data_IF_278054349380
#
_entry.id   IF_278054349380
#
_cell.length_a   1.000
_cell.length_b   1.000
_cell.length_c   1.000
_cell.angle_alpha   90.00
_cell.angle_beta   90.00
_cell.angle_gamma   90.00
#
_symmetry.space_group_name_H-M   'P 1'
#
loop_
_entity.id
_entity.type
_entity.pdbx_description
1 polymer ?
#
# COMPACT_ATOMS: atom_id res chain seq x y z
N UNK A 1 28.80 9.91 -13.34
CA UNK A 1 29.10 11.09 -12.54
C UNK A 1 30.01 11.26 -12.06
N UNK A 2 30.84 12.64 -11.42
CA UNK A 2 32.27 12.99 -11.11
C UNK A 2 32.39 12.39 -9.68
N UNK A 3 33.38 12.23 -9.46
CA UNK A 3 33.91 11.49 -8.25
C UNK A 3 33.71 12.39 -7.14
N UNK A 4 33.57 13.85 -7.36
CA UNK A 4 33.50 14.96 -6.15
C UNK A 4 31.88 14.85 -6.08
N UNK A 5 30.62 14.63 -6.69
CA UNK A 5 29.38 14.37 -6.15
C UNK A 5 29.08 13.22 -5.85
N UNK A 6 29.55 11.90 -6.24
CA UNK A 6 29.48 10.75 -5.20
C UNK A 6 29.92 10.99 -3.88
N UNK A 7 31.52 11.97 -3.74
CA UNK A 7 32.02 12.30 -2.28
C UNK A 7 31.16 13.17 -1.81
N UNK A 8 30.39 13.89 -1.81
CA UNK A 8 29.49 14.96 -1.64
C UNK A 8 28.05 14.31 -1.19
N UNK A 9 27.88 13.15 -1.79
CA UNK A 9 26.42 12.53 -1.38
C UNK A 9 26.89 11.57 -0.32
N UNK A 10 27.85 11.06 0.09
CA UNK A 10 28.19 10.05 0.49
C UNK A 10 28.43 11.07 1.76
N UNK A 11 29.54 11.95 2.24
CA UNK A 11 29.65 13.27 3.33
C UNK A 11 27.73 13.12 3.70
N UNK A 12 27.42 13.94 2.55
CA UNK A 12 25.84 14.31 3.39
C UNK A 12 24.65 12.93 4.34
N UNK A 13 25.13 12.01 3.38
CA UNK A 13 24.12 10.71 3.85
C UNK A 13 25.49 10.42 5.06
N UNK A 14 26.48 10.48 5.47
CA UNK A 14 27.15 9.92 6.64
C UNK A 14 26.98 11.29 7.73
N UNK A 15 26.72 12.98 7.39
CA UNK A 15 26.36 14.11 8.09
C UNK A 15 25.03 13.96 8.64
N UNK A 16 24.14 13.09 8.12
CA UNK A 16 22.94 13.29 8.18
C UNK A 16 22.39 11.65 9.56
N UNK A 17 23.53 10.95 8.89
CA UNK A 17 22.90 9.57 10.03
C UNK A 17 23.24 10.18 11.65
N UNK A 18 21.96 9.60 12.19
CA UNK A 18 21.50 10.39 13.92
C UNK A 18 22.58 9.79 14.03
N UNK A 19 23.52 10.03 14.86
CA UNK A 19 24.04 9.83 15.82
C UNK A 19 23.43 8.61 17.50
N UNK A 20 23.31 7.71 16.50
CA UNK A 20 22.48 6.72 17.59
C UNK A 20 23.53 6.32 18.55
N UNK A 21 22.95 7.07 19.42
CA UNK A 21 23.44 6.59 21.03
C UNK A 21 22.97 5.01 20.66
N UNK A 22 23.83 4.29 21.19
CA UNK A 22 23.78 3.11 21.29
C UNK A 22 23.02 2.87 22.76
N UNK A 23 21.52 3.06 22.19
CA UNK A 23 20.56 2.71 23.83
C UNK A 23 20.69 1.30 23.71
N UNK A 24 20.74 0.73 25.16
CA UNK A 24 21.25 -0.61 25.17
C UNK A 24 19.87 -1.57 24.95
N UNK A 25 20.66 -3.01 24.27
CA UNK A 25 19.83 -4.21 23.77
C UNK A 25 18.46 -4.03 24.13
N UNK A 26 17.88 -3.86 22.39
CA UNK A 26 16.35 -3.69 22.72
C UNK A 26 15.66 -5.24 23.36
N UNK A 27 14.48 -5.03 24.38
CA UNK A 27 13.93 -6.38 24.41
C UNK A 27 13.35 -6.47 23.31
N UNK A 28 12.76 -7.54 22.84
CA UNK A 28 12.39 -8.22 22.27
C UNK A 28 10.78 -8.21 22.54
N UNK A 29 10.11 -8.15 23.78
CA UNK A 29 9.06 -7.78 24.51
C UNK A 29 8.71 -6.63 23.89
N UNK A 30 9.43 -5.36 23.69
CA UNK A 30 9.14 -3.75 23.51
C UNK A 30 8.89 -3.40 21.85
N UNK A 31 8.82 -4.80 21.32
CA UNK A 31 8.64 -4.95 19.53
C UNK A 31 7.28 -5.65 19.79
N UNK A 32 7.29 -7.30 19.99
CA UNK A 32 6.26 -7.79 20.02
C UNK A 32 5.04 -7.51 20.56
N UNK A 33 5.00 -6.49 22.09
CA UNK A 33 3.48 -6.39 22.69
C UNK A 33 3.03 -5.23 21.62
N UNK A 34 3.35 -4.14 21.73
CA UNK A 34 2.67 -3.49 20.40
C UNK A 34 2.45 -4.07 19.65
N UNK A 35 3.37 -4.45 18.55
CA UNK A 35 2.51 -5.54 17.34
C UNK A 35 1.27 -6.55 17.87
N UNK A 36 1.20 -7.27 19.02
CA UNK A 36 0.49 -7.94 19.37
C UNK A 36 -0.99 -7.43 19.96
N UNK A 37 -0.94 -6.33 20.47
CA UNK A 37 -2.08 -5.12 20.60
C UNK A 37 -2.43 -4.57 19.42
N UNK A 38 -1.51 -4.30 18.82
CA UNK A 38 -1.82 -3.87 16.99
C UNK A 38 -3.21 -4.59 16.38
N UNK A 39 -2.72 -5.89 16.37
CA UNK A 39 -3.52 -7.07 15.64
C UNK A 39 -4.64 -7.60 16.57
N UNK A 40 -4.59 -7.65 18.21
CA UNK A 40 -5.57 -7.70 18.78
C UNK A 40 -6.63 -6.94 19.15
N UNK A 41 -6.58 -5.75 19.11
CA UNK A 41 -7.21 -4.35 19.47
C UNK A 41 -7.88 -3.91 17.83
N UNK A 42 -7.16 -4.70 16.42
CA UNK A 42 -8.12 -3.89 15.49
C UNK A 42 -9.60 -5.08 15.46
N UNK A 43 -8.88 -6.57 15.48
CA UNK A 43 -10.00 -7.72 15.79
C UNK A 43 -10.97 -7.11 16.46
N UNK A 44 -10.29 -6.84 17.67
CA UNK A 44 -11.44 -5.95 18.83
C UNK A 44 -12.50 -4.89 18.55
N UNK A 45 -12.01 -4.08 17.85
CA UNK A 45 -12.40 -2.47 17.52
C UNK A 45 -13.73 -3.20 15.89
N UNK A 46 -13.23 -4.15 15.23
CA UNK A 46 -13.99 -4.29 14.20
C UNK A 46 -14.91 -4.88 14.65
N UNK A 47 -14.88 -6.33 15.67
CA UNK A 47 -16.27 -6.83 16.52
C UNK A 47 -17.02 -5.91 17.00
N UNK A 48 -16.11 -5.03 17.85
CA UNK A 48 -16.93 -3.80 18.17
C UNK A 48 -17.86 -2.34 17.80
N UNK A 49 -17.49 -2.51 16.36
CA UNK A 49 -17.80 -1.01 15.45
C UNK A 49 -19.34 -1.93 14.63
N UNK A 50 -18.88 -3.59 14.66
CA UNK A 50 -19.88 -4.17 13.68
C UNK A 50 -20.90 -5.34 14.48
N UNK A 51 -20.73 -4.63 16.00
CA UNK A 51 -22.14 -4.83 16.73
C UNK A 51 -21.71 -6.66 16.66
N UNK A 52 -20.78 -7.35 16.97
CA UNK A 52 -20.59 -8.95 17.17
C UNK A 52 -20.20 -9.33 15.59
N UNK A 53 -20.61 -8.59 14.45
CA UNK A 53 -20.12 -9.36 13.08
C UNK A 53 -18.61 -8.61 13.06
N UNK A 54 -18.16 -9.34 11.92
CA UNK A 54 -16.22 -9.22 11.29
C UNK A 54 -16.49 -8.17 10.17
N UNK A 55 -17.66 -9.11 9.76
CA UNK A 55 -18.50 -8.36 8.01
C UNK A 55 -18.44 -6.61 8.16
N UNK A 56 -19.57 -6.77 8.90
CA UNK A 56 -20.28 -5.62 9.43
C UNK A 56 -19.67 -4.58 9.93
N UNK A 57 -18.49 -4.86 10.25
CA UNK A 57 -17.38 -3.37 10.91
C UNK A 57 -16.63 -2.39 10.28
N UNK A 58 -16.76 -1.11 10.43
CA UNK A 58 -15.97 -0.40 9.68
C UNK A 58 -14.65 -0.03 10.22
N UNK A 59 -13.76 -1.01 8.69
CA UNK A 59 -12.22 -1.41 8.92
C UNK A 59 -11.46 0.14 9.42
N UNK A 60 -11.89 0.97 8.66
CA UNK A 60 -11.24 1.90 9.19
C UNK A 60 -11.02 2.74 10.02
N UNK A 61 -12.12 2.91 10.78
CA UNK A 61 -12.25 3.52 12.33
C UNK A 61 -11.66 2.42 13.10
N UNK A 62 -11.76 1.07 13.11
CA UNK A 62 -11.04 -0.24 13.53
C UNK A 62 -9.51 -0.07 13.84
N UNK A 63 -9.08 0.11 12.27
CA UNK A 63 -7.51 0.66 11.71
C UNK A 63 -7.13 1.46 12.78
N UNK A 64 -7.59 2.48 12.78
CA UNK A 64 -7.53 4.18 13.67
C UNK A 64 -7.22 4.01 15.14
N UNK A 65 -8.20 3.25 15.76
CA UNK A 65 -7.83 2.90 17.10
C UNK A 65 -7.23 1.94 17.63
N UNK A 66 -6.76 0.89 16.42
CA UNK A 66 -5.84 -0.02 16.95
C UNK A 66 -4.36 0.64 17.16
N UNK A 67 -4.19 1.05 15.99
CA UNK A 67 -2.91 1.93 15.87
C UNK A 67 -2.46 3.03 16.95
N UNK A 68 -3.76 3.97 17.48
CA UNK A 68 -3.72 4.88 18.54
C UNK A 68 -3.54 4.26 20.03
N UNK A 69 -4.11 3.30 19.98
CA UNK A 69 -3.66 1.77 20.82
C UNK A 69 -2.71 1.48 21.29
N UNK A 70 -2.25 0.66 19.97
CA UNK A 70 -0.59 0.21 19.86
C UNK A 70 0.38 1.38 20.15
N UNK A 71 0.39 3.12 19.71
CA UNK A 71 1.20 3.87 19.77
C UNK A 71 1.33 3.74 21.16
N UNK A 72 -0.32 3.67 21.74
CA UNK A 72 0.05 4.15 23.57
C UNK A 72 0.35 3.29 24.27
N UNK A 73 0.42 2.05 23.98
CA UNK A 73 1.17 1.18 24.65
C UNK A 73 2.92 0.81 24.55
N UNK A 74 3.37 1.45 23.08
CA UNK A 74 4.44 1.45 22.74
C UNK A 74 4.87 2.64 23.58
N UNK A 75 4.51 3.57 23.03
CA UNK A 75 5.15 4.75 24.65
C UNK A 75 5.25 4.40 25.67
N UNK A 76 3.88 4.10 26.14
CA UNK A 76 4.52 3.31 28.14
C UNK A 76 4.54 2.51 28.66
N UNK A 77 5.54 1.90 27.44
CA UNK A 77 6.77 0.34 27.45
C UNK A 77 7.84 1.56 27.86
N UNK A 78 7.93 1.68 26.59
CA UNK A 78 9.12 2.76 26.09
C UNK A 78 9.57 3.78 27.52
N UNK A 79 8.61 4.38 27.77
CA UNK A 79 8.95 5.22 28.91
C UNK A 79 9.16 4.67 30.61
N UNK A 80 7.97 3.58 31.08
CA UNK A 80 8.09 2.55 31.87
C UNK A 80 9.82 1.73 32.15
N UNK A 81 10.22 1.58 30.56
CA UNK A 81 11.82 1.56 30.65
C UNK A 81 12.43 1.99 31.18
N UNK A 82 12.63 3.40 31.51
CA UNK A 82 13.77 4.36 31.41
C UNK A 82 14.83 4.48 30.50
N UNK A 83 14.66 4.34 29.62
CA UNK A 83 15.33 4.34 28.47
C UNK A 83 15.07 5.52 27.62
N UNK A 84 13.69 6.16 27.01
CA UNK A 84 13.55 7.30 26.52
C UNK A 84 12.69 8.02 27.36
N UNK A 85 12.79 9.35 27.39
CA UNK A 85 12.28 10.56 27.95
C UNK A 85 11.47 11.37 26.97
N UNK A 86 10.33 11.32 27.03
CA UNK A 86 9.05 12.34 26.99
C UNK A 86 9.21 12.91 25.66
N UNK A 87 10.19 13.64 25.49
CA UNK A 87 10.97 14.45 24.73
C UNK A 87 11.71 13.71 23.57
N UNK A 88 11.96 12.98 23.86
CA UNK A 88 12.98 12.06 22.40
C UNK A 88 12.04 11.35 22.07
N UNK A 89 11.04 10.65 22.92
CA UNK A 89 9.67 10.06 22.31
C UNK A 89 9.34 10.99 20.78
N UNK A 90 8.82 11.91 21.48
CA UNK A 90 8.15 13.10 20.85
C UNK A 90 8.52 13.53 19.57
N UNK A 91 10.47 13.62 19.17
CA UNK A 91 11.10 14.23 18.43
C UNK A 91 11.30 13.02 17.66
N UNK A 92 11.56 12.07 17.48
CA UNK A 92 11.04 10.79 16.88
C UNK A 92 9.88 10.14 16.14
N UNK A 93 8.56 10.65 16.57
CA UNK A 93 7.36 10.52 16.30
C UNK A 93 7.12 11.73 15.25
N UNK A 94 7.86 12.79 15.89
CA UNK A 94 7.46 14.00 14.98
C UNK A 94 8.18 13.44 13.52
N UNK A 95 9.42 13.03 13.28
CA UNK A 95 10.06 12.44 12.58
C UNK A 95 9.91 11.28 12.03
N UNK A 96 9.53 10.36 12.08
CA UNK A 96 8.40 9.68 11.55
C UNK A 96 6.97 10.09 10.64
N UNK A 97 6.59 10.89 10.96
CA UNK A 97 5.17 11.78 10.73
C UNK A 97 5.80 12.19 9.24
N UNK A 98 6.59 13.12 9.64
CA UNK A 98 7.40 13.92 8.65
C UNK A 98 7.75 12.87 7.03
N UNK A 99 8.12 12.10 7.61
CA UNK A 99 8.47 10.83 6.54
C UNK A 99 7.51 10.40 5.28
N UNK A 100 6.33 10.51 6.25
CA UNK A 100 5.49 10.10 6.19
C UNK A 100 4.09 10.95 5.23
N UNK A 101 4.75 12.75 5.26
CA UNK A 101 4.36 13.49 4.63
C UNK A 101 4.11 14.03 3.54
N UNK A 102 4.77 13.62 2.54
CA UNK A 102 4.68 13.10 1.11
C UNK A 102 3.99 12.03 0.32
N UNK A 103 4.14 11.23 1.22
CA UNK A 103 2.90 10.24 0.68
C UNK A 103 1.17 10.39 0.83
N UNK A 104 1.07 10.88 2.09
CA UNK A 104 -0.39 11.62 2.54
C UNK A 104 -0.70 12.54 1.75
N UNK A 105 0.34 13.64 0.84
CA UNK A 105 -0.01 14.65 0.69
C UNK A 105 -0.25 14.20 -0.99
N UNK A 106 0.31 13.17 -1.44
CA UNK A 106 -0.10 12.33 -2.84
C UNK A 106 -1.36 11.49 -2.97
N UNK A 107 -1.80 10.92 -2.00
CA UNK A 107 -2.96 10.60 -1.51
C UNK A 107 -3.75 11.06 -1.43
N UNK A 108 -3.87 12.48 -0.77
CA UNK A 108 -4.92 13.48 -0.89
C UNK A 108 -5.36 14.23 -2.07
N UNK A 109 -4.05 14.71 -3.24
CA UNK A 109 -4.06 15.09 -4.45
C UNK A 109 -5.23 13.85 -5.23
N UNK A 110 -4.63 12.20 -4.97
CA UNK A 110 -5.05 11.56 -5.43
C UNK A 110 -6.65 11.71 -5.64
N UNK A 111 -7.05 11.50 -4.36
CA UNK A 111 -8.53 11.62 -4.10
C UNK A 111 -9.20 13.26 -4.98
N UNK A 112 -8.45 13.69 -4.70
CA UNK A 112 -8.82 14.90 -5.12
C UNK A 112 -8.98 15.10 -6.78
N UNK A 113 -7.99 14.45 -7.38
CA UNK A 113 -8.33 14.49 -8.53
C UNK A 113 -8.94 13.21 -9.36
N UNK A 114 -9.45 12.35 -8.48
CA UNK A 114 -10.39 11.39 -8.60
C UNK A 114 -12.15 12.00 -8.63
N UNK A 115 -12.32 12.82 -7.61
CA UNK A 115 -13.34 13.43 -7.21
C UNK A 115 -13.66 14.46 -9.06
N UNK A 116 -12.97 15.25 -9.16
CA UNK A 116 -12.78 15.79 -10.24
C UNK A 116 -12.79 15.50 -11.61
N UNK A 117 -12.34 13.93 -11.72
CA UNK A 117 -12.67 13.42 -13.09
C UNK A 117 -13.82 12.37 -12.77
N UNK A 118 -14.59 12.02 -11.68
CA UNK A 118 -16.07 11.81 -11.43
C UNK A 118 -17.25 13.21 -11.51
N UNK A 119 -16.75 14.58 -11.74
CA UNK A 119 -17.07 15.66 -11.54
C UNK A 119 -17.45 15.99 -13.28
N UNK A 120 -16.41 15.97 -14.10
CA UNK A 120 -16.04 16.06 -15.46
C UNK A 120 -16.63 15.39 -16.32
N UNK A 121 -17.40 13.50 -15.50
CA UNK A 121 -17.58 12.72 -16.56
C UNK A 121 -16.51 11.94 -17.25
N UNK A 122 -15.44 12.17 -16.84
CA UNK A 122 -14.34 11.07 -17.16
C UNK A 122 -14.79 9.95 -17.00
N UNK A 123 -15.30 8.90 -16.62
CA UNK A 123 -15.95 7.46 -16.80
C UNK A 123 -16.60 7.36 -17.79
N UNK A 124 -17.60 8.07 -18.15
CA UNK A 124 -18.33 7.73 -19.29
C UNK A 124 -17.20 7.96 -20.76
N UNK A 125 -16.86 8.75 -20.96
CA UNK A 125 -16.03 9.29 -21.70
C UNK A 125 -14.91 8.53 -21.86
N UNK A 126 -14.08 8.00 -21.03
CA UNK A 126 -13.53 6.73 -20.98
C UNK A 126 -13.49 5.79 -21.87
N UNK A 127 -14.72 5.40 -20.62
CA UNK A 127 -15.93 3.93 -21.18
C UNK A 127 -16.02 3.37 -22.75
N UNK A 128 -16.34 4.98 -23.36
CA UNK A 128 -16.80 5.01 -24.98
C UNK A 128 -15.38 4.61 -25.78
N UNK A 129 -14.45 5.29 -25.03
CA UNK A 129 -13.04 5.29 -26.27
C UNK A 129 -12.99 3.92 -25.79
N UNK A 130 -13.02 3.30 -24.87
CA UNK A 130 -12.22 1.68 -24.38
C UNK A 130 -12.71 0.63 -25.10
N UNK A 131 -14.80 0.97 -24.87
CA UNK A 131 -15.52 -0.01 -25.32
C UNK A 131 -15.28 -0.22 -27.21
N UNK A 132 -14.90 0.91 -27.77
CA UNK A 132 -14.77 0.95 -28.99
C UNK A 132 -13.24 -0.40 -29.93
N UNK A 133 -12.48 -0.22 -28.73
CA UNK A 133 -11.17 -0.10 -28.87
C UNK A 133 -10.94 -1.90 -28.25
N UNK A 134 -11.44 -2.50 -26.61
CA UNK A 134 -11.41 -3.19 -26.32
C UNK A 134 -12.66 -3.88 -25.94
N UNK A 135 -12.81 -5.25 -26.57
CA UNK A 135 -13.99 -5.92 -25.66
C UNK A 135 -13.64 -6.06 -24.45
N UNK A 136 -15.11 -6.25 -23.10
CA UNK A 136 -15.26 -6.39 -21.98
C UNK A 136 -14.69 -7.07 -21.36
N UNK A 137 -14.35 -8.27 -21.33
CA UNK A 137 -13.55 -9.22 -20.80
C UNK A 137 -11.77 -8.68 -20.90
N UNK A 138 -11.32 -8.10 -21.89
CA UNK A 138 -9.93 -7.96 -21.73
C UNK A 138 -9.61 -6.43 -20.75
N UNK A 139 -10.33 -5.86 -20.34
CA UNK A 139 -10.18 -4.33 -19.79
C UNK A 139 -9.55 -4.99 -18.08
N UNK A 140 -10.21 -5.96 -17.66
CA UNK A 140 -9.92 -6.27 -16.04
C UNK A 140 -7.97 -6.97 -16.05
N UNK A 141 -7.88 -7.49 -17.04
CA UNK A 141 -6.58 -7.78 -17.04
C UNK A 141 -5.78 -6.66 -17.91
N UNK A 142 -5.99 -6.23 -18.79
CA UNK A 142 -5.38 -4.83 -18.91
C UNK A 142 -4.98 -3.66 -17.83
N UNK A 143 -6.31 -3.81 -16.99
CA UNK A 143 -6.02 -3.21 -15.87
C UNK A 143 -4.66 -3.56 -14.57
N UNK A 144 -4.33 -5.03 -14.68
CA UNK A 144 -3.81 -5.70 -13.77
C UNK A 144 -2.37 -5.12 -14.90
N UNK A 145 -2.57 -5.90 -15.61
CA UNK A 145 -1.08 -5.04 -16.60
C UNK A 145 -0.61 -3.83 -16.55
N UNK A 146 -1.35 -3.17 -16.47
CA UNK A 146 -0.60 -1.52 -16.68
C UNK A 146 -0.36 -0.76 -15.43
N UNK A 147 -1.55 -1.50 -14.28
CA UNK A 147 -0.83 -1.35 -12.60
C UNK A 147 0.15 -2.07 -12.24
N UNK A 148 0.58 -3.17 -12.94
CA UNK A 148 2.34 -3.86 -12.93
C UNK A 148 2.84 -2.82 -13.36
N UNK A 149 2.75 -2.60 -14.51
CA UNK A 149 3.73 -1.73 -15.11
C UNK A 149 4.48 -0.49 -14.59
N UNK A 150 2.95 0.29 -13.89
CA UNK A 150 2.99 1.72 -13.33
C UNK A 150 3.94 1.08 -11.77
N UNK A 151 3.70 0.22 -12.04
CA UNK A 151 4.09 -0.67 -10.37
C UNK A 151 5.67 -0.77 -9.77
N UNK A 152 5.82 -1.14 -11.14
CA UNK A 152 7.27 -1.55 -11.44
C UNK A 152 8.49 -0.32 -11.49
N UNK A 153 7.54 0.60 -12.21
CA UNK A 153 8.49 1.90 -12.46
C UNK A 153 8.83 2.91 -11.05
N UNK A 154 7.99 3.08 -10.21
CA UNK A 154 7.50 3.63 -9.44
C UNK A 154 7.69 3.02 -8.26
N UNK A 155 8.90 3.72 -7.53
CA UNK A 155 9.29 3.41 -5.98
C UNK A 155 8.44 3.37 -4.46
N UNK A 156 7.68 4.10 -4.93
CA UNK A 156 6.14 3.97 -3.92
C UNK A 156 5.09 3.42 -4.09
N UNK A 157 4.90 2.14 -2.89
CA UNK A 157 3.74 1.48 -3.08
C UNK A 157 2.36 2.05 -2.60
N UNK A 158 2.40 3.32 -1.70
CA UNK A 158 0.61 3.60 -1.62
C UNK A 158 0.55 4.56 -2.84
N UNK A 159 1.28 5.09 -3.42
CA UNK A 159 1.01 6.44 -4.22
C UNK A 159 0.01 5.72 -5.42
N UNK A 160 0.61 4.42 -5.73
CA UNK A 160 -0.04 3.75 -7.05
C UNK A 160 -1.62 3.72 -6.55
N UNK A 161 -1.99 2.83 -5.76
CA UNK A 161 -2.88 2.83 -5.23
C UNK A 161 -3.96 4.17 -4.81
N UNK A 162 -3.45 5.24 -4.70
CA UNK A 162 -4.14 6.97 -4.46
C UNK A 162 -4.48 7.21 -6.31
N UNK A 163 -3.65 6.45 -6.83
CA UNK A 163 -3.98 6.97 -8.21
C UNK A 163 -4.64 6.39 -9.25
N UNK A 164 -4.39 5.45 -9.30
CA UNK A 164 -5.41 3.81 -10.18
C UNK A 164 -6.72 3.69 -9.82
N UNK A 165 -7.18 3.56 -8.24
CA UNK A 165 -8.06 3.41 -7.94
C UNK A 165 -9.37 4.45 -8.40
N UNK A 166 -8.79 5.64 -8.11
CA UNK A 166 -9.77 6.68 -9.13
C UNK A 166 -10.26 6.93 -10.42
N UNK A 167 -9.05 6.20 -10.84
CA UNK A 167 -8.97 5.91 -12.54
C UNK A 167 -9.89 5.23 -12.99
N UNK A 168 -9.89 3.58 -11.91
CA UNK A 168 -10.23 2.60 -12.53
C UNK A 168 -11.88 2.29 -12.28
N UNK A 169 -12.08 2.86 -10.87
CA UNK A 169 -13.51 2.99 -10.33
C UNK A 169 -14.32 3.57 -11.47
N UNK A 170 -14.70 5.03 -12.22
CA UNK A 170 -15.33 5.12 -13.42
C UNK A 170 -15.73 4.74 -14.28
N UNK A 171 -14.47 4.18 -14.93
CA UNK A 171 -14.19 2.82 -15.82
C UNK A 171 -15.27 1.60 -15.34
N UNK A 172 -14.81 1.56 -14.23
CA UNK A 172 -15.71 0.41 -13.70
C UNK A 172 -17.19 0.56 -14.26
N UNK A 173 -17.49 1.88 -13.61
CA UNK A 173 -18.89 2.04 -13.16
C UNK A 173 -20.17 2.30 -14.74
N UNK A 174 -18.87 3.24 -15.56
CA UNK A 174 -19.84 3.54 -17.12
C UNK A 174 -19.43 2.15 -17.83
N UNK A 175 -18.77 0.78 -17.38
CA UNK A 175 -18.71 -0.24 -18.46
C UNK A 175 -19.55 -1.56 -17.99
N UNK A 176 -20.10 -0.93 -16.69
CA UNK A 176 -21.04 -2.21 -16.06
C UNK A 176 -20.17 -3.33 -15.49
N UNK A 177 -18.99 -2.77 -15.86
CA UNK A 177 -18.03 -3.99 -14.48
C UNK A 177 -17.66 -4.33 -12.94
N UNK A 178 -17.82 -5.07 -12.32
CA UNK A 178 -17.85 -5.59 -11.02
C UNK A 178 -16.80 -4.14 -10.21
N UNK A 179 -17.23 -3.55 -9.22
CA UNK A 179 -16.03 -2.62 -8.68
C UNK A 179 -14.65 -3.44 -7.65
N UNK A 180 -15.87 -4.58 -7.20
CA UNK A 180 -14.69 -5.20 -6.67
C UNK A 180 -13.64 -5.76 -7.56
N UNK A 181 -13.63 -6.06 -8.64
CA UNK A 181 -12.60 -6.85 -9.45
C UNK A 181 -11.75 -5.97 -10.22
N UNK A 182 -12.61 -4.94 -10.46
CA UNK A 182 -11.48 -3.67 -11.13
C UNK A 182 -10.07 -3.30 -9.68
N UNK A 183 -10.71 -3.44 -8.63
CA UNK A 183 -10.03 -2.79 -7.35
C UNK A 183 -9.14 -4.34 -6.98
N UNK A 184 -9.85 -5.47 -7.18
CA UNK A 184 -8.43 -6.53 -7.29
C UNK A 184 -7.32 -6.23 -7.76
N UNK A 185 -8.00 -6.32 -9.22
CA UNK A 185 -6.98 -6.30 -10.47
C UNK A 185 -5.85 -5.01 -10.57
N UNK A 186 -6.36 -3.45 -9.95
CA UNK A 186 -5.61 -2.45 -9.43
C UNK A 186 -4.56 -2.72 -8.32
N UNK A 187 -5.27 -3.74 -7.29
CA UNK A 187 -4.42 -3.82 -5.97
C UNK A 187 -3.72 -4.88 -6.69
N UNK A 188 -3.51 -6.56 -7.07
CA UNK A 188 -3.06 -7.60 -7.38
C UNK A 188 -1.99 -6.77 -8.52
N UNK A 189 -2.52 -6.28 -9.79
CA UNK A 189 -0.89 -5.62 -10.03
C UNK A 189 -0.29 -4.84 -9.88
N UNK A 190 -0.32 -4.44 -8.99
CA UNK A 190 0.62 -3.11 -8.73
C UNK A 190 1.60 -3.65 -7.77
N UNK A 191 0.26 -5.33 -6.56
CA UNK A 191 1.69 -5.96 -5.72
C UNK A 191 2.56 -6.65 -6.93
N UNK A 192 2.09 -7.40 -7.96
CA UNK A 192 2.56 -7.66 -8.77
C UNK A 192 4.04 -7.02 -9.35
N UNK A 193 3.77 -5.99 -9.89
CA UNK A 193 4.73 -4.83 -10.32
C UNK A 193 6.03 -4.52 -9.18
N UNK A 194 5.72 -4.32 -8.03
CA UNK A 194 6.06 -4.12 -6.75
C UNK A 194 7.27 -5.03 -6.31
N UNK A 195 6.64 -6.64 -6.83
CA UNK A 195 7.62 -7.80 -6.46
C UNK A 195 8.49 -7.96 -7.69
N UNK A 196 8.35 -7.34 -9.20
CA UNK A 196 9.13 -7.47 -10.14
C UNK A 196 10.00 -6.40 -10.03
N UNK A 197 10.14 -5.74 -9.09
CA UNK A 197 11.01 -4.38 -9.32
C UNK A 197 11.90 -4.69 -8.35
N UNK A 198 13.10 -4.23 -8.48
CA UNK A 198 14.72 -3.97 -8.01
C UNK A 198 14.54 -2.76 -7.44
N UNK A 199 13.76 -1.58 -7.31
CA UNK A 199 14.29 -0.61 -6.48
C UNK A 199 12.69 -0.23 -5.44
N UNK A 200 12.15 -1.63 -5.66
CA UNK A 200 11.08 -1.36 -4.75
C UNK A 200 11.48 -1.33 -2.96
N UNK A 201 11.09 -0.77 -2.51
CA UNK A 201 11.12 -0.27 -1.16
C UNK A 201 10.79 -1.73 -0.06
N UNK A 202 9.45 -2.84 -0.45
CA UNK A 202 9.44 -3.93 0.13
C UNK A 202 10.25 -4.87 -0.23
N UNK A 203 11.17 -4.79 -1.49
CA UNK A 203 12.01 -5.88 -1.96
C UNK A 203 13.51 -5.46 -0.98
N UNK A 204 13.81 -4.36 -1.14
CA UNK A 204 15.22 -3.65 -0.57
C UNK A 204 14.58 -4.50 1.04
N UNK A 205 13.91 -3.75 1.22
CA UNK A 205 13.82 -4.41 2.93
C UNK A 205 13.65 -5.73 3.65
N UNK A 206 13.16 -6.34 2.09
CA UNK A 206 12.92 -8.01 2.23
C UNK A 206 14.78 -8.46 2.64
N UNK A 207 15.22 -8.10 1.31
CA UNK A 207 16.53 -8.62 1.54
C UNK A 207 17.35 -8.03 1.82
N UNK A 208 17.36 -7.30 3.04
CA UNK A 208 18.67 -6.16 4.20
C UNK A 208 17.76 -7.26 5.51
N UNK A 209 16.72 -7.76 5.48
CA UNK A 209 16.39 -8.82 7.06
C UNK A 209 17.15 -9.76 6.47
N UNK A 210 16.37 -10.47 5.12
CA UNK A 210 17.25 -11.86 5.30
C UNK A 210 18.47 -11.62 5.02
N UNK A 211 19.82 -10.64 4.95
CA UNK A 211 21.23 -10.68 5.16
C UNK A 211 21.63 -11.35 3.63
N UNK A 212 20.40 -11.10 2.76
CA UNK A 212 21.04 -11.73 1.40
C UNK A 212 21.39 -10.74 0.22
N UNK A 213 22.30 -10.55 -1.07
CA UNK A 213 22.69 -9.66 -1.89
C UNK A 213 21.02 -9.54 -2.60
N UNK A 214 20.61 -8.14 -2.81
CA UNK A 214 19.61 -7.41 -2.77
C UNK A 214 19.22 -8.01 -4.74
N UNK A 215 19.91 -8.30 -5.43
CA UNK A 215 19.68 -8.61 -6.89
C UNK A 215 19.73 -9.91 -6.79
N UNK A 216 20.45 -10.59 -6.24
CA UNK A 216 20.53 -12.16 -5.50
C UNK A 216 19.06 -12.94 -4.96
N UNK A 217 18.06 -12.01 -4.65
CA UNK A 217 16.70 -11.99 -3.67
C UNK A 217 16.22 -11.79 -5.30
N UNK A 218 15.88 -10.51 -5.44
CA UNK A 218 15.01 -9.93 -6.93
C UNK A 218 15.15 -11.33 -8.00
N UNK A 219 16.11 -11.82 -8.33
CA UNK A 219 15.91 -13.10 -9.40
C UNK A 219 15.54 -14.23 -8.69
N UNK A 220 15.72 -14.69 -7.89
CA UNK A 220 14.73 -15.84 -7.05
C UNK A 220 13.60 -15.78 -6.89
N UNK A 221 12.96 -14.67 -6.60
CA UNK A 221 12.04 -13.72 -6.40
C UNK A 221 10.95 -13.91 -7.86
N UNK A 222 11.51 -13.36 -9.14
CA UNK A 222 10.73 -13.21 -10.45
C UNK A 222 10.25 -14.30 -10.40
N UNK A 223 10.51 -15.04 -10.72
CA UNK A 223 10.29 -16.44 -11.43
C UNK A 223 8.39 -17.25 -10.89
N UNK A 224 8.80 -16.87 -9.14
CA UNK A 224 7.34 -17.06 -8.42
C UNK A 224 6.37 -16.29 -8.76
N UNK A 225 6.69 -14.80 -9.06
CA UNK A 225 5.71 -13.63 -9.17
C UNK A 225 5.34 -13.36 -10.80
N UNK A 226 5.77 -14.04 -11.48
CA UNK A 226 5.74 -14.61 -12.81
C UNK A 226 4.63 -15.51 -12.95
N UNK A 227 4.61 -16.47 -12.24
CA UNK A 227 3.95 -17.69 -12.09
C UNK A 227 2.67 -17.66 -11.63
N UNK A 228 2.86 -16.80 -10.46
CA UNK A 228 1.48 -16.01 -9.72
C UNK A 228 0.71 -15.25 -10.83
N UNK A 229 1.37 -14.42 -11.33
CA UNK A 229 0.71 -13.41 -12.43
C UNK A 229 -0.16 -14.36 -13.41
N UNK A 230 0.62 -15.38 -14.30
CA UNK A 230 0.67 -16.77 -15.19
C UNK A 230 -1.45 -16.77 -14.37
N UNK A 231 -1.16 -17.36 -13.58
CA UNK A 231 -2.14 -17.89 -12.78
C UNK A 231 -3.50 -16.90 -13.03
N UNK A 232 -2.97 -15.74 -12.49
CA UNK A 232 -4.02 -15.01 -12.24
C UNK A 232 -4.72 -13.76 -13.12
N UNK A 233 -4.66 -13.92 -14.25
CA UNK A 233 -4.69 -13.19 -15.45
C UNK A 233 -6.01 -13.87 -15.87
N UNK A 234 -5.74 -15.20 -15.97
CA UNK A 234 -6.93 -16.27 -16.26
C UNK A 234 -7.86 -16.04 -15.45
N UNK A 235 -7.51 -16.06 -14.27
CA UNK A 235 -8.59 -15.81 -13.29
C UNK A 235 -9.16 -15.06 -13.05
N UNK A 236 -8.75 -13.73 -13.61
CA UNK A 236 -9.65 -12.37 -13.73
C UNK A 236 -10.80 -12.28 -15.00
N UNK A 237 -9.83 -12.95 -16.17
CA UNK A 237 -10.46 -13.36 -17.19
C UNK A 237 -11.75 -14.05 -16.93
N UNK A 238 -11.89 -15.57 -16.24
CA UNK A 238 -12.95 -16.03 -16.21
C UNK A 238 -13.80 -15.33 -15.04
N UNK A 239 -13.16 -15.04 -13.99
CA UNK A 239 -14.28 -14.33 -13.08
C UNK A 239 -15.33 -12.89 -13.97
N UNK A 240 -14.65 -12.31 -14.87
CA UNK A 240 -15.05 -11.23 -15.31
C UNK A 240 -16.27 -11.62 -16.44
N UNK A 241 -15.73 -12.76 -16.45
CA UNK A 241 -17.03 -13.24 -18.10
C UNK A 241 -18.29 -14.38 -17.02
N UNK A 242 -17.50 -14.41 -15.81
CA UNK A 242 -19.03 -15.29 -14.76
C UNK A 242 -19.85 -14.38 -13.92
N UNK A 243 -19.30 -12.71 -13.95
CA UNK A 243 -20.08 -11.74 -12.96
C UNK A 243 -20.37 -11.22 -13.76
N UNK A 244 -21.67 -10.86 -14.30
CA UNK A 244 -22.89 -9.97 -15.07
C UNK A 244 -23.00 -9.01 -13.81
N UNK A 245 -22.95 -7.94 -14.38
CA UNK A 245 -22.78 -7.00 -13.29
C UNK A 245 -24.48 -7.21 -12.15
N UNK A 246 -24.19 -7.49 -11.35
CA UNK A 246 -25.58 -7.40 -10.28
C UNK A 246 -25.37 -6.24 -9.64
N UNK A 247 -26.33 -4.96 -10.16
CA UNK A 247 -26.54 -3.37 -9.81
C UNK A 247 -26.88 -3.91 -8.23
N UNK A 248 -26.42 -4.03 -7.05
CA UNK A 248 -27.08 -4.52 -5.80
C UNK A 248 -26.11 -4.10 -4.57
N UNK A 249 -24.97 -3.55 -5.18
CA UNK A 249 -24.01 -3.86 -3.70
C UNK A 249 -23.06 -2.33 -3.66
N UNK A 250 -24.22 -1.41 -3.82
CA UNK A 250 -23.17 0.10 -3.57
C UNK A 250 -24.31 0.66 -2.71
N UNK A 251 -23.74 0.19 -1.33
CA UNK A 251 -24.34 0.84 -0.11
C UNK A 251 -23.48 -0.10 0.95
N UNK A 252 -22.16 0.14 1.08
CA UNK A 252 -20.93 0.27 2.04
C UNK A 252 -19.90 1.21 1.55
N UNK A 253 -20.12 2.51 1.32
CA UNK A 253 -19.10 3.54 1.85
C UNK A 253 -19.36 4.29 3.23
#
# INVERSE_FOLDING_TARGET
>A
MPAWALARFEASATANAPTERQHGRGRVRDFLVPIGVLIGSFLGFLLYTGNGDLIAGSGSASVLYAVLLAIAVAAALLLRGGRYYLRELNGTSFRGMGKLLPVVSIMLLALALGTSMQTLGAGPFMAGMISASLPAWLIVPVIFITAGIISFRTDTSWGRFGILVPVAMPIALAMDLSPALLRAAVLGGGTFGDYCSPISDSTVLASLAAGCEHLGHVRTQLPYVLFTAAITLPVLVLLNRSSPCRQGAVSVL
#
